data_IF_239569966623
#
_entry.id   IF_239569966623
#
_cell.length_a   1.000
_cell.length_b   1.000
_cell.length_c   1.000
_cell.angle_alpha   90.00
_cell.angle_beta   90.00
_cell.angle_gamma   90.00
#
_symmetry.space_group_name_H-M   'P 1'
#
loop_
_entity.id
_entity.type
_entity.pdbx_description
1 polymer ?
#
# COMPACT_ATOMS: atom_id res chain seq x y z
N UNK A 1 11.38 2.79 -1.38
CA UNK A 1 11.20 2.45 -2.39
C UNK A 1 11.42 3.67 -3.09
N UNK A 2 11.69 3.74 -4.36
CA UNK A 2 11.63 5.05 -5.54
C UNK A 2 10.42 5.63 -5.87
N UNK A 3 10.29 7.03 -5.84
CA UNK A 3 9.24 8.21 -6.45
C UNK A 3 9.76 9.04 -7.06
N UNK A 4 9.07 9.29 -8.60
CA UNK A 4 9.32 10.63 -9.19
C UNK A 4 8.23 11.49 -8.29
N UNK A 5 9.28 13.11 -9.07
CA UNK A 5 8.71 14.21 -8.04
C UNK A 5 7.23 14.68 -8.51
N UNK A 6 5.87 14.72 -7.75
CA UNK A 6 4.94 15.08 -8.02
C UNK A 6 4.15 13.78 -8.43
N UNK A 7 4.69 12.83 -8.91
CA UNK A 7 3.77 11.59 -9.17
C UNK A 7 3.45 10.72 -8.17
N UNK A 8 2.19 10.37 -8.31
CA UNK A 8 1.31 9.43 -7.66
C UNK A 8 2.00 7.57 -7.62
N UNK A 9 3.10 7.33 -6.40
CA UNK A 9 3.73 5.93 -6.79
C UNK A 9 2.72 5.01 -5.60
N UNK A 10 2.59 3.51 -6.30
CA UNK A 10 1.57 2.47 -5.46
C UNK A 10 3.23 2.00 -4.80
N UNK A 11 2.49 2.27 -3.15
CA UNK A 11 2.98 1.90 -1.98
C UNK A 11 2.86 0.71 -1.86
N UNK A 12 1.26 0.16 -1.52
CA UNK A 12 0.68 -1.44 -1.39
C UNK A 12 -0.61 -1.60 -1.93
N UNK A 13 -0.68 -2.61 -2.15
CA UNK A 13 -1.92 -3.15 -2.68
C UNK A 13 -2.18 -4.00 -1.41
N UNK A 14 -3.63 -4.24 -1.29
CA UNK A 14 -3.58 -5.37 -0.15
C UNK A 14 -5.72 -5.79 -0.39
N UNK A 15 -5.52 -6.90 -0.11
CA UNK A 15 -6.87 -7.53 -0.51
C UNK A 15 -7.43 -8.87 0.58
N UNK A 16 -8.78 -8.46 1.19
CA UNK A 16 -9.23 -9.61 1.81
C UNK A 16 -10.07 -10.43 1.10
N UNK A 17 -9.94 -12.44 0.90
CA UNK A 17 -10.61 -12.74 0.11
C UNK A 17 -10.96 -14.19 0.86
N UNK A 18 -11.60 -14.86 0.50
CA UNK A 18 -12.05 -15.89 1.49
C UNK A 18 -11.49 -17.08 0.55
N UNK A 19 -11.90 -18.79 0.77
CA UNK A 19 -11.55 -19.44 0.47
C UNK A 19 -11.51 -19.55 -1.40
N UNK A 20 -12.71 -18.93 -1.66
CA UNK A 20 -12.99 -19.17 -3.31
C UNK A 20 -12.95 -17.74 -4.26
N UNK A 21 -11.41 -17.12 -3.28
CA UNK A 21 -11.07 -15.86 -3.82
C UNK A 21 -12.08 -14.66 -4.10
N UNK A 22 -13.15 -15.29 -3.68
CA UNK A 22 -13.95 -14.00 -3.34
C UNK A 22 -13.97 -12.72 -2.34
N UNK A 23 -13.80 -11.25 -2.52
CA UNK A 23 -13.60 -10.10 -1.63
C UNK A 23 -14.89 -10.03 -0.62
N UNK A 24 -14.13 -10.53 0.80
CA UNK A 24 -14.96 -10.04 2.03
C UNK A 24 -15.25 -8.48 2.39
N UNK A 25 -14.13 -7.86 2.40
CA UNK A 25 -14.08 -6.61 3.31
C UNK A 25 -12.70 -5.44 2.51
N UNK A 26 -12.61 -4.53 2.97
CA UNK A 26 -11.90 -3.49 2.74
C UNK A 26 -10.64 -4.11 3.79
N UNK A 27 -9.03 -4.36 3.91
CA UNK A 27 -8.87 -4.35 4.58
C UNK A 27 -8.27 -3.37 5.25
N UNK A 28 -8.18 -2.51 6.46
CA UNK A 28 -8.02 -1.85 6.92
C UNK A 28 -6.82 -1.07 7.36
N UNK A 29 -6.68 0.12 6.50
CA UNK A 29 -5.05 0.66 6.67
C UNK A 29 -5.27 2.20 7.32
N UNK A 30 -4.42 2.38 8.77
CA UNK A 30 -4.19 3.48 9.16
C UNK A 30 -2.92 4.12 8.68
N UNK A 31 -2.91 5.45 8.87
CA UNK A 31 -1.83 6.24 8.44
C UNK A 31 -0.93 6.88 10.03
N UNK A 32 -0.18 5.84 10.63
CA UNK A 32 0.42 6.76 11.75
C UNK A 32 1.19 7.62 12.01
N UNK A 33 1.61 8.16 10.75
CA UNK A 33 2.86 9.15 10.58
C UNK A 33 2.82 9.35 9.27
N UNK A 34 1.98 10.59 8.79
CA UNK A 34 2.65 11.37 7.77
C UNK A 34 3.70 11.54 7.37
N UNK A 35 3.90 11.88 5.81
CA UNK A 35 4.89 12.16 5.06
C UNK A 35 5.35 13.83 5.03
N UNK A 36 6.61 14.29 5.44
CA UNK A 36 6.82 15.25 5.50
C UNK A 36 6.60 16.29 4.26
N UNK A 37 7.08 15.65 3.08
CA UNK A 37 7.37 15.86 1.60
C UNK A 37 6.08 15.69 0.91
N UNK A 38 5.19 14.83 1.36
CA UNK A 38 4.48 14.35 0.66
C UNK A 38 2.95 14.26 1.17
N UNK A 39 2.08 13.42 0.10
CA UNK A 39 0.81 12.69 0.94
C UNK A 39 0.92 11.48 0.60
N UNK A 40 -0.62 11.23 1.59
CA UNK A 40 -0.62 9.44 1.12
C UNK A 40 -1.93 9.36 1.02
N UNK A 41 -2.78 8.71 0.05
CA UNK A 41 -3.84 8.57 -0.51
C UNK A 41 -4.33 6.55 -0.55
N UNK A 42 -5.03 6.44 0.78
CA UNK A 42 -5.96 5.33 0.76
C UNK A 42 -6.88 5.30 -0.10
N UNK A 43 -7.10 4.60 -1.06
CA UNK A 43 -8.15 4.10 -2.26
C UNK A 43 -9.32 2.76 -2.79
N UNK A 44 -10.03 3.04 -2.38
CA UNK A 44 -11.03 1.48 -2.26
C UNK A 44 -10.81 1.19 -3.85
N UNK A 45 -10.14 0.21 -4.69
CA UNK A 45 -10.44 0.06 -5.80
C UNK A 45 -9.97 -1.60 -6.37
N UNK A 46 -10.12 -1.87 -7.72
CA UNK A 46 -9.74 -3.16 -7.92
C UNK A 46 -7.90 -3.22 -8.09
N UNK A 47 -7.52 -4.23 -6.88
CA UNK A 47 -6.25 -4.61 -6.63
C UNK A 47 -6.01 -6.56 -7.59
N UNK A 48 -4.93 -6.76 -7.56
CA UNK A 48 -3.79 -7.76 -7.81
C UNK A 48 -3.58 -8.19 -6.78
N UNK A 49 -3.99 -9.52 -5.90
CA UNK A 49 -4.18 -10.48 -4.91
C UNK A 49 -2.26 -10.78 -5.29
N UNK A 50 -1.39 -10.78 -4.10
CA UNK A 50 -0.16 -10.81 -4.13
C UNK A 50 0.14 -11.77 -3.35
N UNK A 51 0.62 -13.02 -3.36
CA UNK A 51 1.14 -14.27 -2.26
C UNK A 51 2.23 -13.74 -2.09
N UNK A 52 3.15 -12.97 -2.11
CA UNK A 52 4.96 -12.69 -2.11
C UNK A 52 5.45 -13.56 -2.51
N UNK A 53 4.85 -13.89 -3.78
CA UNK A 53 5.52 -15.39 -4.51
C UNK A 53 5.45 -16.98 -4.01
N UNK A 54 4.75 -16.94 -2.70
CA UNK A 54 4.08 -18.08 -2.42
C UNK A 54 2.25 -18.81 -3.47
N UNK A 55 2.96 -19.86 -3.70
CA UNK A 55 1.79 -20.69 -4.89
C UNK A 55 0.78 -20.38 -3.91
N UNK A 56 -0.59 -19.76 -4.01
CA UNK A 56 -1.40 -19.70 -2.73
C UNK A 56 -2.53 -19.80 -3.99
N UNK A 57 -3.47 -20.24 -3.10
CA UNK A 57 -5.03 -20.67 -4.21
C UNK A 57 -5.35 -19.23 -4.93
N UNK A 58 -5.26 -18.19 -4.21
CA UNK A 58 -5.94 -16.52 -4.68
C UNK A 58 -4.85 -15.80 -5.30
N UNK A 59 -3.43 -16.25 -5.27
CA UNK A 59 -2.39 -15.76 -6.28
C UNK A 59 -2.66 -14.91 -7.58
N UNK A 60 -2.81 -13.50 -7.81
CA UNK A 60 -2.83 -12.87 -9.16
C UNK A 60 -4.55 -13.15 -9.67
N UNK A 61 -5.00 -13.21 -8.64
CA UNK A 61 -6.61 -12.81 -8.70
C UNK A 61 -7.04 -11.45 -8.71
N UNK A 62 -7.48 -10.39 -9.50
CA UNK A 62 -8.17 -9.70 -9.40
C UNK A 62 -9.58 -9.48 -8.40
N UNK A 63 -9.46 -8.66 -7.66
CA UNK A 63 -10.75 -7.91 -6.82
C UNK A 63 -10.83 -6.77 -5.98
N UNK A 64 -12.00 -6.30 -5.62
CA UNK A 64 -12.06 -5.05 -4.65
C UNK A 64 -10.93 -4.97 -3.75
N UNK A 65 -10.55 -4.39 -3.34
CA UNK A 65 -9.54 -3.89 -2.21
C UNK A 65 -9.10 -2.49 -2.08
N UNK A 66 -7.99 -2.53 -1.29
CA UNK A 66 -7.30 -1.26 -0.92
C UNK A 66 -6.15 -1.33 -1.86
N UNK A 67 -5.70 0.27 -2.00
CA UNK A 67 -4.44 0.38 -2.87
C UNK A 67 -3.94 2.00 -2.31
N UNK A 68 -2.65 2.10 -1.74
CA UNK A 68 -1.91 3.17 -0.84
C UNK A 68 -1.71 3.58 -1.51
N UNK A 69 -1.29 5.08 -1.78
CA UNK A 69 -0.43 5.52 -2.54
C UNK A 69 0.34 6.95 -2.21
N UNK A 70 1.70 6.87 -2.46
CA UNK A 70 2.42 8.42 -2.07
C UNK A 70 2.49 9.01 -3.01
N UNK A 71 2.51 10.38 -2.67
CA UNK A 71 2.65 11.70 -3.93
C UNK A 71 3.72 12.72 -3.21
N UNK A 72 4.87 12.98 -3.86
CA UNK A 72 6.07 14.34 -2.97
C UNK A 72 5.12 15.41 -3.85
N UNK A 73 5.28 16.38 -2.95
CA UNK A 73 4.84 17.85 -2.94
C UNK A 73 5.77 18.13 -4.68
N UNK A 74 5.51 18.79 -5.62
CA UNK A 74 5.94 19.06 -7.34
C UNK A 74 7.20 19.56 -6.47
N UNK A 75 8.32 18.94 -7.11
CA UNK A 75 9.62 19.72 -7.08
C UNK A 75 10.78 19.25 -6.14
N UNK A 76 9.80 18.96 -5.28
CA UNK A 76 10.63 17.92 -4.33
C UNK A 76 11.54 17.25 -4.67
N UNK A 77 12.86 16.50 -4.45
CA UNK A 77 13.71 15.61 -4.39
C UNK A 77 14.71 15.72 -2.89
N UNK A 78 15.03 14.45 -2.77
CA UNK A 78 15.50 13.78 -1.33
C UNK A 78 14.78 12.83 -0.76
N UNK A 79 14.63 12.32 0.69
CA UNK A 79 14.40 11.68 1.25
C UNK A 79 12.95 11.90 1.94
N UNK A 80 11.95 10.88 1.79
CA UNK A 80 10.32 11.37 2.74
C UNK A 80 10.39 9.67 3.54
N UNK A 81 9.73 9.96 4.27
CA UNK A 81 9.28 8.65 5.19
C UNK A 81 7.50 9.34 5.92
N UNK A 82 7.05 7.59 5.61
CA UNK A 82 5.43 7.62 6.69
C UNK A 82 5.68 6.10 7.26
N UNK A 83 4.65 6.17 8.03
CA UNK A 83 4.24 5.11 8.67
C UNK A 83 3.41 4.88 8.45
N UNK A 84 3.04 3.34 7.96
CA UNK A 84 1.46 2.93 7.88
C UNK A 84 1.49 1.66 8.78
N UNK A 85 -0.27 1.20 9.22
CA UNK A 85 -0.08 0.36 10.27
C UNK A 85 -1.22 -0.24 9.61
N UNK A 86 -0.67 -1.73 9.23
CA UNK A 86 -1.90 -2.91 8.42
C UNK A 86 -1.76 -4.39 9.44
N UNK A 87 -3.32 -4.68 9.05
CA UNK A 87 -2.94 -6.09 10.04
C UNK A 87 -2.49 -6.82 9.13
N UNK A 88 -1.73 -7.86 9.57
CA UNK A 88 -0.83 -8.83 9.53
C UNK A 88 -1.80 -9.87 9.01
N UNK A 89 -1.71 -11.32 8.68
CA UNK A 89 -2.41 -12.70 8.74
C UNK A 89 -2.10 -12.82 10.07
N UNK A 90 -3.60 -13.54 10.40
CA UNK A 90 -3.16 -13.69 12.12
C UNK A 90 -4.13 -13.06 12.84
N UNK A 91 -4.30 -11.90 12.61
CA UNK A 91 -4.31 -10.94 13.72
C UNK A 91 -3.40 -9.94 14.23
N UNK A 92 -2.31 -10.17 14.11
CA UNK A 92 -0.98 -9.02 14.63
C UNK A 92 -1.19 -7.94 13.88
N UNK A 93 -0.97 -6.88 14.45
CA UNK A 93 -0.62 -5.71 14.24
C UNK A 93 0.79 -5.64 13.19
N UNK A 94 0.72 -5.36 11.83
CA UNK A 94 2.39 -4.44 11.88
C UNK A 94 2.28 -3.16 11.45
N UNK A 95 2.97 -2.27 11.73
CA UNK A 95 3.16 -1.11 11.56
C UNK A 95 4.47 -1.13 10.67
N UNK A 96 4.28 -1.16 9.29
CA UNK A 96 5.28 -0.76 8.08
C UNK A 96 5.89 1.26 8.43
N UNK A 97 7.13 0.91 8.09
CA UNK A 97 7.70 2.10 8.06
C UNK A 97 8.49 2.39 6.47
N UNK A 98 7.70 2.75 5.70
CA UNK A 98 8.12 3.22 4.24
C UNK A 98 8.87 4.20 4.21
N UNK A 99 10.26 4.16 3.83
CA UNK A 99 11.43 4.85 2.98
C UNK A 99 11.17 5.29 2.00
N UNK A 100 11.34 6.72 1.31
CA UNK A 100 11.24 6.91 -0.09
C UNK A 100 12.24 7.77 -0.14
N UNK A 101 12.67 7.07 -1.48
CA UNK A 101 13.61 8.17 -2.87
C UNK A 101 13.16 9.56 -3.44
N UNK A 102 12.74 10.02 -3.26
CA UNK A 102 12.14 10.92 -4.80
C UNK A 102 13.36 11.94 -5.40
N UNK A 103 13.15 11.09 -6.94
CA UNK A 103 13.65 11.63 -7.56
C UNK A 103 13.26 12.47 -8.99
N UNK A 104 13.79 13.28 -9.53
CA UNK A 104 13.21 13.52 -11.06
C UNK A 104 12.61 13.06 -11.70
#
# INVERSE_FOLDING_TARGET
MTARSGERTSVLQNVHLNGDCKFIDYPRVDIVEQPKHGRIEIVHQPVTADSGGKKMKCDKVKADGVAVYYTSQPGYVGSDKFIIRTPEDHGRIEEGVAEVKVVK
#
